data_IF_065145724896
#
_entry.id   IF_065145724896
#
_cell.length_a   1.000
_cell.length_b   1.000
_cell.length_c   1.000
_cell.angle_alpha   90.00
_cell.angle_beta   90.00
_cell.angle_gamma   90.00
#
_symmetry.space_group_name_H-M   'P 1'
#
loop_
_entity.id
_entity.type
_entity.pdbx_description
1 polymer ?
#
# COMPACT_ATOMS: atom_id res chain seq x y z
N UNK A 1 8.81 -19.40 -12.33
CA UNK A 1 9.29 -18.76 -13.06
C UNK A 1 8.51 -17.39 -13.32
N UNK A 2 7.38 -16.93 -13.48
CA UNK A 2 6.58 -15.53 -14.17
C UNK A 2 7.02 -14.54 -13.18
N UNK A 3 7.77 -14.46 -11.96
CA UNK A 3 8.17 -13.01 -11.21
C UNK A 3 9.10 -13.12 -10.89
N UNK A 4 10.66 -14.24 -11.72
CA UNK A 4 11.89 -13.69 -11.62
C UNK A 4 12.83 -12.46 -12.15
N UNK A 5 11.66 -11.69 -12.91
CA UNK A 5 12.29 -10.75 -13.69
C UNK A 5 11.47 -9.42 -13.18
N UNK A 6 10.19 -10.06 -12.61
CA UNK A 6 9.59 -8.69 -12.38
C UNK A 6 10.41 -7.41 -11.04
N UNK A 7 11.04 -6.51 -11.30
CA UNK A 7 11.52 -5.44 -10.39
C UNK A 7 11.07 -4.82 -9.53
N UNK A 8 9.15 -4.45 -9.78
CA UNK A 8 8.42 -3.44 -9.57
C UNK A 8 7.26 -4.21 -9.19
N UNK A 9 6.59 -4.30 -7.87
CA UNK A 9 5.11 -4.34 -7.46
C UNK A 9 4.50 -3.50 -7.30
N UNK A 10 3.60 -2.98 -8.15
CA UNK A 10 2.49 -2.08 -7.86
C UNK A 10 1.33 -2.19 -7.31
N UNK A 11 0.99 -1.61 -6.39
CA UNK A 11 -0.39 -1.64 -5.71
C UNK A 11 -1.70 -0.20 -5.95
N UNK A 12 -2.19 -0.65 -6.25
CA UNK A 12 -2.98 0.46 -6.64
C UNK A 12 -4.42 0.34 -5.40
N UNK A 13 -4.90 1.93 -4.88
CA UNK A 13 -5.97 1.57 -3.99
C UNK A 13 -5.54 1.31 -2.66
N UNK A 14 -4.61 1.61 -1.83
CA UNK A 14 -3.70 1.23 -0.68
C UNK A 14 -4.34 1.65 0.39
N UNK A 15 -5.58 2.35 0.65
CA UNK A 15 -6.56 3.06 1.34
C UNK A 15 -7.52 1.41 1.99
N UNK A 16 -7.63 0.70 0.93
CA UNK A 16 -8.69 -0.23 0.94
C UNK A 16 -7.68 -1.61 1.69
N UNK A 17 -6.22 -1.62 1.57
CA UNK A 17 -5.10 -2.48 2.21
C UNK A 17 -5.46 -2.57 3.77
N UNK A 18 -5.10 -3.82 4.30
CA UNK A 18 -5.07 -4.24 5.63
C UNK A 18 -3.70 -3.97 5.92
N UNK A 19 -3.17 -4.47 7.24
CA UNK A 19 -1.93 -4.59 7.79
C UNK A 19 -1.74 -6.15 7.54
N UNK A 20 -2.95 -6.77 8.21
CA UNK A 20 -3.04 -8.62 7.75
C UNK A 20 -2.53 -8.94 6.03
N UNK A 21 -3.26 -7.79 5.31
CA UNK A 21 -3.13 -8.51 3.73
C UNK A 21 -1.47 -8.24 3.43
N UNK A 22 -1.34 -6.97 3.87
CA UNK A 22 0.39 -6.56 3.24
C UNK A 22 1.05 -7.55 3.94
N UNK A 23 0.90 -7.84 5.14
CA UNK A 23 2.27 -9.07 5.52
C UNK A 23 1.84 -10.36 4.84
N UNK A 24 1.06 -10.98 4.22
CA UNK A 24 0.53 -11.34 3.21
C UNK A 24 1.48 -12.20 1.64
N UNK A 25 1.42 -10.43 1.61
CA UNK A 25 2.13 -10.07 0.60
C UNK A 25 3.91 -10.30 0.62
N UNK A 26 4.09 -9.67 1.70
CA UNK A 26 5.79 -9.13 2.29
C UNK A 26 6.06 -11.26 2.11
N UNK A 27 4.85 -11.83 3.01
CA UNK A 27 5.60 -13.33 3.04
C UNK A 27 5.73 -14.34 2.09
N UNK A 28 4.49 -13.75 0.91
CA UNK A 28 4.78 -14.79 -0.58
C UNK A 28 5.65 -14.02 -1.30
N UNK A 29 6.25 -12.82 -1.26
CA UNK A 29 7.52 -12.53 -2.09
C UNK A 29 8.94 -13.13 -1.22
N UNK A 30 9.06 -12.83 -0.22
CA UNK A 30 9.74 -13.72 0.59
C UNK A 30 9.96 -15.02 0.15
N UNK A 31 8.86 -15.86 -0.12
CA UNK A 31 8.85 -17.43 -0.75
C UNK A 31 9.67 -17.35 -1.80
N UNK A 32 9.04 -16.18 -3.16
CA UNK A 32 9.41 -16.29 -4.21
C UNK A 32 10.95 -16.14 -4.76
N UNK A 33 11.29 -14.87 -3.65
CA UNK A 33 13.17 -14.97 -3.52
C UNK A 33 13.47 -15.32 -2.27
N UNK A 34 13.97 -16.20 -1.87
CA UNK A 34 14.66 -16.88 -0.91
C UNK A 34 15.71 -16.39 -0.27
N UNK A 35 16.93 -16.25 -1.33
CA UNK A 35 17.64 -15.67 -1.19
C UNK A 35 17.94 -14.06 -1.11
N UNK A 36 16.81 -13.69 -0.62
CA UNK A 36 16.23 -12.17 -0.16
C UNK A 36 15.41 -12.71 0.97
N UNK A 37 14.99 -13.71 1.57
CA UNK A 37 13.78 -13.79 2.24
C UNK A 37 13.89 -13.44 3.67
N UNK A 38 14.82 -12.39 4.04
CA UNK A 38 15.74 -11.52 5.00
C UNK A 38 14.80 -10.12 4.85
N UNK A 39 15.05 -9.78 4.04
CA UNK A 39 14.43 -8.69 3.26
C UNK A 39 13.10 -8.22 3.36
N UNK A 40 12.61 -7.00 3.47
CA UNK A 40 11.03 -7.16 3.47
C UNK A 40 10.81 -7.22 1.77
N UNK A 41 9.54 -7.90 1.53
CA UNK A 41 9.01 -8.57 0.45
C UNK A 41 10.36 -8.92 -0.46
N UNK A 42 11.07 -9.62 -0.19
CA UNK A 42 11.71 -10.57 -0.81
C UNK A 42 12.83 -9.52 -1.17
N UNK A 43 13.17 -8.64 -1.47
CA UNK A 43 14.22 -7.19 -1.88
C UNK A 43 13.46 -6.85 -3.03
N UNK A 44 12.19 -7.30 -3.58
CA UNK A 44 10.96 -6.56 -4.30
C UNK A 44 11.27 -5.09 -4.11
N UNK A 45 11.18 -4.03 -5.08
CA UNK A 45 10.80 -2.66 -5.19
C UNK A 45 9.43 -2.36 -5.20
N UNK A 46 8.42 -1.59 -4.15
CA UNK A 46 6.98 -2.14 -3.96
C UNK A 46 6.49 -0.48 -4.23
N UNK A 47 5.46 -0.28 -4.89
CA UNK A 47 4.79 1.27 -5.01
C UNK A 47 3.57 0.72 -4.87
N UNK A 48 3.24 1.69 -3.80
CA UNK A 48 1.90 1.67 -3.05
C UNK A 48 1.06 3.02 -3.89
N UNK A 49 0.12 3.06 -4.29
CA UNK A 49 -0.47 4.44 -4.82
C UNK A 49 -1.92 4.37 -4.37
N UNK A 50 -2.50 5.24 -4.19
CA UNK A 50 -4.33 5.51 -3.72
C UNK A 50 -4.04 6.75 -2.48
N UNK A 51 -5.44 6.90 -2.21
CA UNK A 51 -5.81 8.12 -0.92
C UNK A 51 -6.21 7.75 0.30
N UNK A 52 -5.95 7.47 1.10
CA UNK A 52 -6.44 7.44 2.82
C UNK A 52 -7.03 8.11 3.34
N UNK A 53 -7.82 8.95 2.31
CA UNK A 53 -9.23 9.91 2.31
C UNK A 53 -10.20 9.16 1.43
N UNK A 54 -10.08 8.20 0.90
CA UNK A 54 -11.14 7.62 0.35
C UNK A 54 -11.50 6.02 1.33
N UNK A 55 -12.47 5.36 0.93
CA UNK A 55 -12.66 3.85 1.87
C UNK A 55 -11.78 3.37 2.34
N UNK A 56 -11.51 2.89 3.77
CA UNK A 56 -10.86 2.48 4.12
C UNK A 56 -10.85 0.79 4.22
N UNK A 57 -10.01 -0.29 4.67
CA UNK A 57 -9.82 -1.32 4.09
C UNK A 57 -11.36 -2.16 5.14
N UNK A 58 -12.36 -3.03 4.48
CA UNK A 58 -13.30 -3.97 4.74
C UNK A 58 -12.62 -4.81 6.18
N UNK A 59 -13.01 -4.90 7.22
CA UNK A 59 -12.96 -5.72 8.44
C UNK A 59 -11.46 -6.19 8.82
N UNK A 60 -10.37 -5.38 8.14
CA UNK A 60 -8.64 -5.13 8.33
C UNK A 60 -8.95 -4.13 9.03
N UNK A 61 -7.45 -3.89 9.99
CA UNK A 61 -7.11 -2.53 10.22
C UNK A 61 -6.23 -2.10 9.18
N UNK A 62 -6.16 -0.53 8.82
CA UNK A 62 -5.46 0.21 8.02
C UNK A 62 -4.60 0.25 8.30
N UNK A 63 -3.36 0.67 6.66
CA UNK A 63 -2.29 0.15 6.81
C UNK A 63 -1.64 1.54 8.16
N UNK A 64 -2.28 3.22 8.30
CA UNK A 64 -2.14 3.95 9.18
C UNK A 64 -2.34 3.87 10.45
N UNK A 65 -2.64 2.28 10.96
CA UNK A 65 -3.13 2.21 12.40
C UNK A 65 -2.27 2.45 13.20
N UNK A 66 -2.38 2.71 14.72
CA UNK A 66 -1.26 3.33 15.48
C UNK A 66 -1.38 2.85 16.76
N UNK A 67 -2.56 2.35 17.04
CA UNK A 67 -2.72 1.50 18.46
C UNK A 67 -2.13 0.04 18.59
N UNK A 68 -2.38 -0.45 19.68
CA UNK A 68 -1.84 -1.44 19.92
C UNK A 68 -2.49 -2.79 19.43
N UNK A 69 -1.14 -3.24 19.04
CA UNK A 69 -1.52 -4.66 17.89
C UNK A 69 -1.31 -5.71 18.59
N UNK A 70 -2.13 -7.27 18.54
CA UNK A 70 -2.14 -8.52 19.01
C UNK A 70 -2.05 -9.46 18.32
N UNK A 71 -2.32 -9.06 17.15
CA UNK A 71 -2.25 -10.40 15.92
C UNK A 71 -0.63 -10.56 15.36
N UNK A 72 -0.01 -11.72 14.83
CA UNK A 72 1.45 -11.44 14.62
C UNK A 72 1.32 -11.19 13.21
N UNK A 73 0.38 -11.18 12.26
CA UNK A 73 0.23 -10.71 11.06
C UNK A 73 -0.28 -9.28 10.86
N UNK A 74 -0.85 -8.83 11.82
CA UNK A 74 -1.15 -7.43 11.72
C UNK A 74 0.41 -6.54 12.29
N UNK A 75 0.83 -7.40 12.95
CA UNK A 75 2.38 -6.51 13.79
C UNK A 75 3.54 -6.47 12.36
N UNK A 76 3.49 -7.71 11.52
CA UNK A 76 4.69 -7.70 10.50
C UNK A 76 4.02 -7.30 9.62
N UNK A 77 2.85 -7.10 9.38
CA UNK A 77 2.37 -6.14 8.43
C UNK A 77 2.90 -4.11 8.36
N UNK A 78 2.69 -4.01 9.65
CA UNK A 78 2.43 -2.43 10.62
C UNK A 78 4.42 -2.51 10.18
N UNK A 79 5.24 -3.68 10.30
CA UNK A 79 6.73 -3.74 10.27
C UNK A 79 7.26 -3.55 8.65
N UNK A 80 6.36 -4.14 7.57
CA UNK A 80 6.26 -4.01 6.39
C UNK A 80 6.24 -2.39 6.02
N UNK A 81 5.12 -1.99 6.27
CA UNK A 81 4.49 -1.07 5.63
C UNK A 81 5.58 0.43 6.58
N UNK A 82 5.82 -0.10 7.54
CA UNK A 82 7.12 1.33 7.96
C UNK A 82 8.45 1.32 7.56
N UNK A 83 8.18 0.30 6.63
CA UNK A 83 10.03 -0.20 5.55
C UNK A 83 9.66 1.39 4.46
N UNK A 84 8.50 1.48 4.38
CA UNK A 84 8.22 2.50 3.07
C UNK A 84 8.83 4.10 3.71
N UNK A 85 10.29 4.32 3.46
CA UNK A 85 10.78 5.52 3.01
C UNK A 85 10.66 6.50 2.76
N UNK A 86 9.94 6.41 1.19
CA UNK A 86 9.93 7.45 0.35
C UNK A 86 8.09 7.72 0.24
N UNK A 87 7.78 9.12 0.37
CA UNK A 87 6.29 8.54 0.26
C UNK A 87 6.38 10.54 -0.83
N UNK A 88 5.51 10.27 -2.29
CA UNK A 88 5.38 11.40 -3.08
C UNK A 88 3.95 11.66 -2.74
N UNK A 89 3.45 12.96 -2.89
CA UNK A 89 2.24 14.05 -3.03
C UNK A 89 1.75 14.17 -4.32
N UNK A 90 0.93 13.81 -5.28
CA UNK A 90 0.73 14.90 -6.32
C UNK A 90 -0.58 15.37 -5.47
N UNK A 91 -0.27 16.97 -6.12
CA UNK A 91 -1.20 18.00 -6.00
C UNK A 91 -2.10 18.44 -6.84
N UNK A 92 -2.04 18.57 -7.99
CA UNK A 92 -2.65 19.12 -9.32
C UNK A 92 -3.97 17.47 -9.42
N UNK A 93 -5.71 18.21 -9.13
CA UNK A 93 -5.95 17.47 -9.59
C UNK A 93 -6.79 17.51 -11.26
N UNK A 94 -6.44 16.39 -12.03
CA UNK A 94 -6.88 16.41 -13.69
C UNK A 94 -8.39 16.13 -14.01
N UNK A 95 -9.22 15.68 -13.00
CA UNK A 95 -10.85 15.06 -13.28
C UNK A 95 -11.36 16.12 -13.36
N UNK A 96 -11.84 17.15 -12.38
CA UNK A 96 -12.03 18.58 -11.98
C UNK A 96 -11.56 19.50 -12.74
N UNK A 97 -10.87 19.47 -13.86
CA UNK A 97 -10.55 20.59 -15.07
C UNK A 97 -11.61 20.95 -15.62
N UNK A 98 -11.48 21.84 -16.40
CA UNK A 98 -12.66 22.34 -17.51
C UNK A 98 -13.66 23.13 -16.55
N UNK A 99 -14.67 24.30 -17.44
CA UNK A 99 -16.09 24.91 -16.81
C UNK A 99 -17.11 23.56 -16.69
N UNK A 100 -17.16 23.12 -17.56
CA UNK A 100 -18.31 21.88 -17.33
C UNK A 100 -17.98 21.06 -15.72
N UNK A 101 -17.00 21.28 -15.39
CA UNK A 101 -16.78 20.24 -13.90
C UNK A 101 -16.43 21.77 -12.44
N UNK A 102 -17.51 22.52 -12.94
CA UNK A 102 -17.45 23.73 -11.73
C UNK A 102 -17.95 23.49 -10.49
N UNK A 103 -19.55 22.86 -10.54
CA UNK A 103 -20.39 22.00 -9.79
C UNK A 103 -19.76 21.34 -8.87
N UNK A 104 -18.80 20.79 -9.02
CA UNK A 104 -17.67 19.45 -8.46
C UNK A 104 -16.82 20.46 -7.94
N UNK A 105 -16.65 21.33 -8.17
CA UNK A 105 -15.36 21.90 -7.09
C UNK A 105 -15.89 22.91 -6.23
N UNK A 106 -17.19 23.43 -6.47
CA UNK A 106 -18.20 24.05 -5.30
C UNK A 106 -18.52 23.20 -4.32
N UNK A 107 -18.64 21.59 -4.35
CA UNK A 107 -18.86 20.96 -3.53
C UNK A 107 -18.11 19.99 -2.83
N UNK A 108 -16.61 20.40 -2.83
CA UNK A 108 -15.67 20.03 -1.83
C UNK A 108 -15.29 21.34 -1.03
#
# INVERSE_FOLDING_TARGET
KKLRDVRYLVIDEKSMLGLRQLSWVDKRLRQVFPGRAADFFGGMSIILVGDFFQLPPVAYKPLYFDGPLKDLHEVSGQAAYRAFNHTVFLKKVERQQGDDQAGFRLAL
#
